data_IF_014500770262
#
_entry.id   IF_014500770262
#
_cell.length_a   1.000
_cell.length_b   1.000
_cell.length_c   1.000
_cell.angle_alpha   90.00
_cell.angle_beta   90.00
_cell.angle_gamma   90.00
#
_symmetry.space_group_name_H-M   'P 1'
#
loop_
_entity.id
_entity.type
_entity.pdbx_description
1 polymer ?
#
# COMPACT_ATOMS: atom_id res chain seq x y z
N UNK A 1 -21.28 1.03 -46.76
CA UNK A 1 -22.25 1.67 -45.37
C UNK A 1 -21.42 1.15 -45.06
N UNK A 2 -20.83 2.01 -43.97
CA UNK A 2 -20.22 2.02 -42.47
C UNK A 2 -21.40 1.55 -41.99
N UNK A 3 -21.15 0.94 -40.85
CA UNK A 3 -21.75 0.60 -39.32
C UNK A 3 -20.50 0.63 -38.21
N UNK A 4 -20.09 1.07 -37.53
CA UNK A 4 -18.90 1.55 -36.26
C UNK A 4 -19.94 1.23 -35.12
N UNK A 5 -18.94 0.45 -34.23
CA UNK A 5 -19.68 0.49 -32.68
C UNK A 5 -20.74 -0.87 -32.41
N UNK A 6 -20.73 -1.73 -31.20
CA UNK A 6 -20.34 -1.18 -30.09
C UNK A 6 -19.39 -2.08 -28.99
N UNK A 7 -18.25 -1.41 -28.78
CA UNK A 7 -17.71 -1.72 -27.40
C UNK A 7 -18.55 -1.49 -26.41
N UNK A 8 -18.75 -2.47 -25.73
CA UNK A 8 -18.99 -2.03 -24.27
C UNK A 8 -19.79 -3.16 -23.14
N UNK A 9 -19.04 -4.10 -23.46
CA UNK A 9 -19.49 -4.73 -21.59
C UNK A 9 -18.47 -5.44 -21.49
N UNK A 10 -17.35 -4.69 -20.21
CA UNK A 10 -16.62 -5.77 -19.44
C UNK A 10 -16.61 -4.96 -18.52
N UNK A 11 -17.92 -4.56 -17.41
CA UNK A 11 -18.06 -4.48 -16.35
C UNK A 11 -18.86 -5.31 -15.13
N UNK A 12 -17.90 -5.44 -14.12
CA UNK A 12 -17.97 -6.14 -13.01
C UNK A 12 -18.70 -7.74 -12.68
N UNK A 13 -17.60 -8.28 -12.57
CA UNK A 13 -17.87 -9.49 -12.31
C UNK A 13 -16.80 -9.49 -10.92
N UNK A 14 -17.04 -9.00 -9.47
CA UNK A 14 -16.84 -9.52 -8.31
C UNK A 14 -17.98 -8.80 -7.23
N UNK A 15 -18.01 -10.10 -6.67
CA UNK A 15 -19.55 -10.30 -5.76
C UNK A 15 -19.59 -8.93 -4.39
N UNK A 16 -20.73 -9.22 -4.47
CA UNK A 16 -21.34 -8.04 -3.59
C UNK A 16 -21.05 -8.45 -1.98
N UNK A 17 -20.11 -7.72 -1.11
CA UNK A 17 -20.15 -7.81 0.18
C UNK A 17 -18.94 -6.76 0.77
N UNK A 18 -18.51 -6.41 -0.10
CA UNK A 18 -16.77 -5.24 0.14
C UNK A 18 -17.32 -4.13 0.80
N UNK A 19 -16.90 -3.93 2.16
CA UNK A 19 -17.10 -2.31 2.61
C UNK A 19 -16.05 -1.54 2.27
N UNK A 20 -15.19 -2.20 1.64
CA UNK A 20 -14.06 -0.90 1.25
C UNK A 20 -13.55 -1.81 -0.62
N UNK A 21 -13.51 -0.86 -1.37
CA UNK A 21 -12.96 -0.86 -3.10
C UNK A 21 -12.23 -0.27 -3.12
N UNK A 22 -10.77 -0.64 -3.57
CA UNK A 22 -9.58 -0.32 -4.38
C UNK A 22 -10.12 0.23 -5.87
N UNK A 23 -10.32 1.46 -5.98
CA UNK A 23 -10.22 2.32 -7.19
C UNK A 23 -9.23 2.82 -8.14
N UNK A 24 -7.74 2.53 -7.18
CA UNK A 24 -6.46 3.16 -8.04
C UNK A 24 -5.29 2.78 -7.27
N UNK A 25 -3.93 2.08 -8.01
CA UNK A 25 -3.74 2.85 -9.60
C UNK A 25 -4.12 1.81 -10.39
N UNK A 26 -4.76 2.49 -11.50
CA UNK A 26 -5.20 1.15 -12.42
C UNK A 26 -3.71 0.00 -12.60
N UNK A 27 -4.57 -1.14 -13.17
CA UNK A 27 -4.31 -2.16 -12.93
C UNK A 27 -3.82 -2.81 -14.62
N UNK A 28 -4.22 -1.28 -15.61
CA UNK A 28 -4.43 -1.47 -16.67
C UNK A 28 -2.52 -1.24 -17.04
N UNK A 29 -2.17 -0.65 -16.09
CA UNK A 29 -0.84 0.17 -16.38
C UNK A 29 0.17 -0.63 -15.15
N UNK A 30 1.79 -1.12 -15.53
CA UNK A 30 2.42 -1.61 -14.52
C UNK A 30 2.68 -0.05 -13.63
N UNK A 31 3.09 -0.83 -12.35
CA UNK A 31 3.24 0.35 -11.11
C UNK A 31 4.44 0.50 -10.78
N UNK A 32 5.02 2.01 -11.02
CA UNK A 32 6.30 2.33 -11.12
C UNK A 32 6.90 2.77 -9.44
N UNK A 33 7.54 1.92 -8.79
CA UNK A 33 7.85 1.97 -7.69
C UNK A 33 9.26 2.73 -7.56
N UNK A 34 9.47 3.61 -8.26
CA UNK A 34 10.46 4.68 -8.53
C UNK A 34 9.67 5.86 -8.21
N UNK A 35 8.77 5.91 -7.74
CA UNK A 35 7.91 7.04 -7.80
C UNK A 35 6.35 6.99 -6.84
N UNK A 36 6.42 8.16 -5.79
CA UNK A 36 5.09 8.46 -5.72
C UNK A 36 4.10 7.99 -5.93
N UNK A 37 3.01 7.06 -5.10
CA UNK A 37 1.38 6.26 -5.83
C UNK A 37 0.80 6.51 -4.72
N UNK A 38 -0.21 7.14 -5.87
CA UNK A 38 -1.51 7.40 -5.07
C UNK A 38 -2.39 6.39 -5.47
N UNK A 39 -2.74 5.69 -3.64
CA UNK A 39 -3.67 4.30 -3.41
C UNK A 39 -4.85 5.07 -3.21
N UNK A 40 -5.91 4.80 -3.81
CA UNK A 40 -7.66 5.03 -4.44
C UNK A 40 -8.30 4.21 -3.56
N UNK A 41 -9.60 4.08 -2.55
CA UNK A 41 -10.33 3.55 -2.70
C UNK A 41 -12.10 4.44 -2.39
N UNK A 42 -12.95 3.72 -2.35
CA UNK A 42 -14.72 4.14 -2.51
C UNK A 42 -15.02 3.12 -1.06
N UNK A 43 -15.50 3.92 -0.32
CA UNK A 43 -16.76 3.07 0.91
C UNK A 43 -17.50 2.28 0.34
N UNK A 44 -17.85 0.99 0.48
CA UNK A 44 -18.89 0.22 -0.09
C UNK A 44 -20.45 0.40 0.71
N UNK A 45 -21.20 0.49 0.08
CA UNK A 45 -22.73 0.39 0.46
C UNK A 45 -23.10 -0.71 1.30
N UNK A 46 -22.05 -1.66 1.76
CA UNK A 46 -22.79 -3.07 2.30
C UNK A 46 -23.41 -2.68 4.22
N UNK A 47 -24.52 -2.33 4.05
CA UNK A 47 -25.21 -2.61 5.38
C UNK A 47 -24.71 -3.33 6.69
N UNK A 48 -24.29 -4.50 6.08
CA UNK A 48 -24.14 -5.83 6.55
C UNK A 48 -22.50 -5.66 7.10
N UNK A 49 -21.89 -4.80 6.96
CA UNK A 49 -20.48 -4.68 8.15
C UNK A 49 -20.45 -3.16 7.68
N UNK A 50 -20.90 -2.75 9.44
CA UNK A 50 -19.96 -1.20 9.57
C UNK A 50 -18.87 -1.58 9.36
N UNK A 51 -18.11 -0.75 8.20
CA UNK A 51 -17.14 -1.07 7.79
C UNK A 51 -16.22 -0.05 9.33
N UNK A 52 -15.36 -0.38 9.69
CA UNK A 52 -14.60 -0.07 11.33
C UNK A 52 -13.95 1.34 10.25
N UNK A 53 -13.91 2.89 11.31
CA UNK A 53 -13.65 4.15 10.56
C UNK A 53 -12.05 3.63 9.74
N UNK A 54 -11.09 2.51 10.37
CA UNK A 54 -9.64 2.83 9.93
C UNK A 54 -9.81 1.19 9.52
N UNK A 55 -8.40 1.05 8.64
CA UNK A 55 -7.45 -0.31 8.24
C UNK A 55 -6.58 0.16 8.27
N UNK A 56 -5.45 -1.25 8.34
CA UNK A 56 -3.55 -1.52 8.26
C UNK A 56 -3.81 -1.20 6.34
N UNK A 57 -2.96 -0.65 5.72
CA UNK A 57 -2.83 -0.54 4.72
C UNK A 57 -1.27 -1.48 4.07
N UNK A 58 -1.29 -2.40 3.51
CA UNK A 58 -0.15 -2.93 2.98
C UNK A 58 0.14 -3.40 1.78
N UNK A 59 1.32 -3.46 0.83
CA UNK A 59 1.54 -4.50 0.13
C UNK A 59 2.07 -6.08 0.04
N UNK A 60 1.59 -6.54 -0.78
CA UNK A 60 1.49 -8.02 -1.15
C UNK A 60 2.56 -8.13 -2.24
N UNK A 61 3.92 -9.60 -2.33
CA UNK A 61 3.80 -9.97 -3.62
C UNK A 61 4.24 -11.03 -3.64
N UNK A 62 3.93 -11.88 -4.89
CA UNK A 62 4.45 -13.57 -4.88
C UNK A 62 5.43 -13.68 -6.47
N UNK A 63 6.49 -13.01 -6.21
CA UNK A 63 7.21 -12.99 -7.56
C UNK A 63 7.65 -14.77 -8.55
N UNK A 64 7.86 -15.51 -7.18
CA UNK A 64 7.58 -16.81 -7.65
C UNK A 64 6.63 -17.66 -6.94
N UNK A 65 6.66 -18.88 -7.45
CA UNK A 65 5.71 -19.57 -6.38
C UNK A 65 6.21 -20.09 -4.98
N UNK A 66 7.53 -20.05 -4.77
CA UNK A 66 8.65 -20.05 -3.71
C UNK A 66 8.91 -19.18 -2.97
N UNK A 67 8.50 -17.36 -3.34
CA UNK A 67 8.75 -16.56 -2.71
C UNK A 67 7.72 -15.55 -2.52
N UNK A 68 7.14 -15.24 -1.61
CA UNK A 68 5.82 -13.93 -1.36
C UNK A 68 6.75 -13.40 -0.10
N UNK A 69 6.01 -12.20 -0.43
CA UNK A 69 6.96 -10.79 0.33
C UNK A 69 5.53 -9.89 0.46
N UNK A 70 5.27 -9.11 1.67
CA UNK A 70 4.42 -8.02 2.29
C UNK A 70 4.69 -7.93 3.32
N UNK A 71 4.93 -5.54 3.19
CA UNK A 71 5.20 -5.22 4.19
C UNK A 71 3.79 -4.14 4.61
N UNK A 72 3.69 -4.06 5.82
CA UNK A 72 2.82 -2.78 6.54
C UNK A 72 3.47 -1.47 5.63
N UNK A 73 2.54 -0.82 4.98
CA UNK A 73 3.35 0.44 4.49
C UNK A 73 2.70 1.62 6.21
N UNK A 74 0.98 1.37 6.71
CA UNK A 74 0.84 2.21 7.33
C UNK A 74 -0.61 1.94 7.92
N UNK A 75 -0.64 1.78 9.77
CA UNK A 75 -1.43 1.61 10.50
C UNK A 75 -2.51 2.52 10.52
N UNK A 76 -4.52 2.31 11.02
CA UNK A 76 -4.87 2.84 11.03
C UNK A 76 -5.62 3.99 10.39
N UNK A 77 -5.35 3.52 8.88
CA UNK A 77 -5.73 4.32 7.49
C UNK A 77 -7.30 4.55 7.96
N UNK A 78 -7.76 5.82 7.52
CA UNK A 78 -9.09 5.97 8.08
C UNK A 78 -10.09 5.92 6.38
N UNK A 79 -10.67 5.27 6.53
CA UNK A 79 -11.92 4.23 5.64
C UNK A 79 -12.20 6.04 4.69
N UNK A 80 -12.64 6.64 5.04
CA UNK A 80 -12.96 8.15 4.62
C UNK A 80 -12.20 9.33 4.13
N UNK A 81 -10.41 8.80 4.11
CA UNK A 81 -9.86 9.28 3.81
C UNK A 81 -9.80 9.06 1.57
N UNK A 82 -10.44 7.98 1.63
CA UNK A 82 -10.02 7.84 0.25
C UNK A 82 -9.52 7.48 -0.81
N UNK A 83 -7.93 8.13 0.03
CA UNK A 83 -6.65 8.01 -0.37
C UNK A 83 -5.74 7.93 0.43
N UNK A 84 -4.75 7.11 -0.07
CA UNK A 84 -3.08 7.13 0.50
C UNK A 84 -2.18 7.76 -0.32
N UNK A 85 -0.83 8.23 -0.21
CA UNK A 85 0.20 8.59 -0.87
C UNK A 85 0.93 7.64 -0.29
N UNK A 86 1.32 6.97 -1.06
CA UNK A 86 2.35 5.56 -0.67
C UNK A 86 3.83 6.17 -1.52
N UNK A 87 4.87 6.08 -0.86
CA UNK A 87 6.33 6.48 -1.31
C UNK A 87 7.22 5.06 -0.84
N UNK A 88 7.38 4.17 -1.99
CA UNK A 88 7.93 2.86 -1.63
C UNK A 88 9.04 3.05 -0.76
N UNK A 89 9.85 2.41 0.22
CA UNK A 89 11.03 2.51 0.79
C UNK A 89 12.29 1.33 0.39
N UNK A 90 13.51 2.13 0.81
CA UNK A 90 14.63 1.97 0.60
C UNK A 90 14.15 -0.56 0.68
N UNK A 91 13.81 -0.08 2.16
CA UNK A 91 13.54 -2.25 1.98
C UNK A 91 12.54 -2.77 1.18
N UNK A 92 11.49 -1.99 0.68
CA UNK A 92 10.58 -2.28 0.28
C UNK A 92 11.77 -2.81 -1.49
N UNK A 93 12.06 -1.41 -2.05
CA UNK A 93 13.12 -1.28 -3.57
C UNK A 93 14.07 -2.99 -2.95
N UNK A 94 14.72 -2.68 -2.16
CA UNK A 94 15.60 -3.90 -1.98
C UNK A 94 14.95 -4.93 -2.29
N UNK A 95 13.96 -5.58 -1.35
CA UNK A 95 13.77 -7.19 -1.03
C UNK A 95 13.09 -7.05 -2.79
N UNK A 96 12.58 -6.18 -3.17
CA UNK A 96 11.81 -6.75 -4.59
C UNK A 96 12.64 -6.62 -5.77
N UNK A 97 13.75 -5.70 -5.46
CA UNK A 97 14.57 -5.21 -6.34
C UNK A 97 15.36 -7.34 -7.55
N UNK A 98 15.39 -8.31 -6.25
CA UNK A 98 16.16 -9.43 -7.01
C UNK A 98 15.22 -10.47 -8.00
N UNK A 99 14.26 -9.53 -8.30
CA UNK A 99 12.40 -10.28 -8.98
C UNK A 99 12.25 -9.22 -10.22
N UNK A 100 12.85 -7.55 -10.34
CA UNK A 100 12.53 -7.18 -10.87
C UNK A 100 12.00 -7.57 -12.21
N UNK A 101 12.31 -8.68 -13.07
CA UNK A 101 11.91 -9.00 -14.10
C UNK A 101 10.71 -9.92 -14.07
N UNK A 102 10.52 -11.07 -13.06
CA UNK A 102 9.42 -11.56 -12.83
C UNK A 102 7.98 -10.58 -12.54
N UNK A 103 8.40 -9.54 -11.70
CA UNK A 103 7.61 -8.43 -11.14
C UNK A 103 7.50 -7.84 -12.32
N UNK A 104 7.74 -7.36 -13.29
CA UNK A 104 7.48 -6.51 -14.67
C UNK A 104 7.07 -7.57 -15.45
N UNK A 105 6.59 -8.98 -15.19
CA UNK A 105 6.08 -9.56 -16.70
C UNK A 105 4.81 -10.25 -15.95
N UNK A 106 5.00 -10.80 -14.77
CA UNK A 106 3.92 -10.94 -14.14
C UNK A 106 3.20 -10.10 -13.07
N UNK A 107 1.95 -10.13 -13.25
CA UNK A 107 1.10 -9.09 -12.24
C UNK A 107 1.04 -10.12 -10.57
N UNK A 108 1.92 -9.98 -10.41
CA UNK A 108 1.28 -10.76 -9.09
C UNK A 108 1.73 -9.47 -7.44
N UNK A 109 2.18 -8.13 -7.78
CA UNK A 109 2.16 -6.96 -6.82
C UNK A 109 0.60 -6.62 -6.35
N UNK A 110 0.03 -6.38 -5.09
CA UNK A 110 -1.16 -6.11 -4.76
C UNK A 110 -1.27 -5.42 -3.62
N UNK A 111 -1.89 -4.51 -3.05
CA UNK A 111 -2.43 -3.66 -1.95
C UNK A 111 -3.48 -4.69 -1.48
N UNK A 112 -3.33 -4.49 -0.05
CA UNK A 112 -4.73 -5.20 1.07
C UNK A 112 -4.58 -4.03 2.32
N UNK A 113 -6.69 -3.93 2.13
CA UNK A 113 -6.66 -2.86 3.51
C UNK A 113 -6.86 -4.01 4.22
N UNK A 114 -6.26 -4.08 5.48
CA UNK A 114 -6.89 -5.16 6.53
C UNK A 114 -7.49 -4.64 7.61
N UNK A 115 -8.19 -4.97 8.24
CA UNK A 115 -9.39 -4.75 9.14
C UNK A 115 -9.25 -5.77 10.42
N UNK A 116 -8.96 -5.23 11.28
CA UNK A 116 -8.84 -5.98 12.80
C UNK A 116 -9.66 -5.92 13.44
N UNK A 117 -9.68 -6.95 14.55
CA UNK A 117 -10.85 -6.45 15.54
C UNK A 117 -9.85 -5.77 16.68
N UNK A 118 -10.57 -4.96 17.30
CA UNK A 118 -10.33 -3.82 18.35
C UNK A 118 -10.40 -4.42 19.44
N UNK A 119 -10.87 -5.37 20.14
CA UNK A 119 -10.75 -5.97 21.63
C UNK A 119 -9.37 -6.74 20.83
N UNK A 120 -8.72 -7.25 19.94
CA UNK A 120 -8.12 -8.45 19.83
C UNK A 120 -7.02 -8.15 18.17
N UNK A 121 -6.26 -7.05 18.01
CA UNK A 121 -5.70 -6.30 17.01
C UNK A 121 -4.81 -7.58 15.87
N UNK A 122 -4.86 -9.10 16.47
CA UNK A 122 -3.98 -9.67 15.80
C UNK A 122 -5.22 -10.87 15.16
N UNK A 123 -6.63 -10.76 15.56
CA UNK A 123 -7.59 -11.06 14.60
C UNK A 123 -8.48 -10.52 13.65
N UNK A 124 -7.70 -10.59 11.88
CA UNK A 124 -8.31 -10.43 10.96
C UNK A 124 -10.06 -10.43 10.70
N UNK A 125 -10.55 -9.80 11.02
CA UNK A 125 -12.24 -9.51 10.63
C UNK A 125 -12.38 -9.67 9.26
N UNK A 126 -11.58 -8.61 8.33
CA UNK A 126 -11.85 -8.37 6.59
C UNK A 126 -10.73 -8.18 6.20
N UNK A 127 -10.49 -8.36 5.10
CA UNK A 127 -9.36 -8.34 3.56
C UNK A 127 -10.02 -7.49 2.74
N UNK A 128 -9.70 -6.27 2.26
CA UNK A 128 -10.00 -5.60 1.06
C UNK A 128 -8.91 -6.19 -0.11
N UNK A 129 -8.64 -7.05 -1.35
CA UNK A 129 -7.70 -6.60 -2.32
C UNK A 129 -7.90 -5.16 -3.04
N UNK A 130 -6.56 -5.06 -4.11
CA UNK A 130 -6.79 -4.45 -5.16
C UNK A 130 -6.80 -5.26 -6.05
N UNK A 131 -7.05 -5.03 -7.25
CA UNK A 131 -6.43 -6.02 -8.39
C UNK A 131 -4.77 -5.66 -8.66
N UNK A 132 -4.16 -6.52 -8.91
CA UNK A 132 -2.67 -7.49 -9.42
C UNK A 132 -1.77 -6.29 -10.09
N UNK A 133 -0.60 -6.24 -10.00
CA UNK A 133 -0.07 -5.04 -10.84
C UNK A 133 1.43 -5.66 -11.10
N UNK A 134 1.72 -5.60 -12.55
CA UNK A 134 3.08 -5.67 -13.12
C UNK A 134 3.97 -4.37 -12.29
N UNK A 135 4.93 -4.61 -11.79
CA UNK A 135 5.86 -3.55 -11.29
C UNK A 135 7.09 -3.02 -12.18
N UNK A 136 7.59 -1.94 -12.12
CA UNK A 136 8.92 -1.79 -12.84
C UNK A 136 8.86 -0.58 -12.33
N UNK A 137 10.72 0.63 -12.63
CA UNK A 137 11.50 1.20 -11.47
C UNK A 137 12.14 0.89 -10.30
N UNK A 138 12.00 -1.04 -10.19
CA UNK A 138 13.10 -1.25 -8.94
C UNK A 138 14.39 -0.79 -9.43
N UNK A 139 15.42 -0.89 -10.70
CA UNK A 139 16.55 -0.53 -10.95
C UNK A 139 16.96 1.10 -10.74
N UNK A 140 15.71 1.84 -10.82
CA UNK A 140 16.48 3.08 -11.15
C UNK A 140 16.38 4.01 -9.64
N UNK A 141 16.41 3.29 -8.58
CA UNK A 141 16.56 3.81 -6.96
C UNK A 141 18.17 3.57 -6.95
N UNK A 142 19.25 4.84 -7.28
CA UNK A 142 20.34 5.22 -6.87
C UNK A 142 20.40 5.37 -5.46
N UNK A 143 19.94 6.27 -4.77
CA UNK A 143 19.34 6.65 -3.80
C UNK A 143 18.01 6.31 -2.96
N UNK A 144 18.03 5.39 -2.16
CA UNK A 144 17.07 5.35 -1.50
C UNK A 144 16.82 6.28 -0.48
N UNK A 145 16.09 7.20 -0.67
CA UNK A 145 16.02 8.34 0.63
C UNK A 145 15.67 8.08 2.17
N UNK A 146 17.25 8.89 2.74
CA UNK A 146 16.82 8.65 4.08
C UNK A 146 15.54 8.38 4.31
N UNK A 147 15.66 7.51 6.01
CA UNK A 147 14.14 7.70 6.31
C UNK A 147 14.45 8.64 6.89
N UNK A 148 13.14 9.82 6.39
CA UNK A 148 12.57 10.58 7.18
C UNK A 148 11.45 10.33 8.13
N UNK A 149 11.87 9.51 9.57
CA UNK A 149 11.42 9.52 10.22
C UNK A 149 10.66 10.82 10.38
N UNK A 150 8.80 10.82 10.70
CA UNK A 150 8.19 11.52 11.11
C UNK A 150 8.92 11.76 12.27
N UNK A 151 9.64 13.79 12.26
CA UNK A 151 10.05 14.39 14.10
C UNK A 151 8.86 14.25 14.69
N UNK A 152 7.98 13.66 15.40
CA UNK A 152 7.30 13.16 16.32
C UNK A 152 8.55 13.48 17.50
N UNK A 153 8.87 14.18 18.13
CA UNK A 153 9.57 14.51 19.88
C UNK A 153 10.42 14.15 20.27
N UNK A 154 12.09 14.78 19.46
CA UNK A 154 12.83 14.73 20.47
C UNK A 154 12.31 16.17 21.48
N UNK A 155 11.73 15.05 22.67
CA UNK A 155 11.78 15.91 23.87
C UNK A 155 13.09 16.41 24.54
N UNK A 156 13.50 17.77 24.62
CA UNK A 156 14.52 18.57 24.96
C UNK A 156 14.71 18.16 26.60
N UNK A 157 14.91 17.29 26.88
CA UNK A 157 15.40 16.77 28.53
C UNK A 157 16.57 17.60 28.13
N UNK A 158 17.11 18.63 28.39
CA UNK A 158 17.88 19.30 29.09
C UNK A 158 19.25 18.27 30.16
N UNK A 159 20.02 17.72 29.65
CA UNK A 159 21.21 17.21 30.54
C UNK A 159 22.06 18.24 31.28
N UNK A 160 21.95 19.42 32.13
CA UNK A 160 22.96 20.16 32.48
C UNK A 160 23.90 19.21 33.07
N UNK A 161 25.26 18.91 32.18
CA UNK A 161 26.54 18.73 32.78
C UNK A 161 27.47 20.08 32.68
N UNK A 162 27.39 20.01 34.55
CA UNK A 162 27.97 20.64 35.21
C UNK A 162 29.20 20.19 35.26
N UNK A 163 30.15 20.27 34.88
CA UNK A 163 31.59 20.07 34.85
C UNK A 163 32.00 21.63 35.06
N UNK A 164 33.43 21.36 35.92
CA UNK A 164 34.47 22.67 36.32
C UNK A 164 35.28 22.97 35.60
N UNK A 165 35.67 24.55 35.72
CA UNK A 165 36.94 24.79 35.52
C UNK A 165 36.93 26.13 35.59
N UNK A 166 37.47 27.37 36.18
CA UNK A 166 38.57 27.49 36.80
C UNK A 166 38.55 28.90 37.09
N UNK A 167 39.03 28.97 38.59
CA UNK A 167 39.97 29.50 39.17
C UNK A 167 40.10 30.01 40.52
#
# INVERSE_FOLDING_TARGET
>A
MHTSALFSSLLALASTAQSLKFTGPSTSSPLDLSKEITITWNEGNSSKHKTRPTFDLEWFSQPTDLKSFGFEIETGVNVSAGQYKFTPSSNTINTLRPFANQLSENKTFLFNAIFRNESDESDVVYEASSGKYAVVGLDKVTNAGKAVGLEWGVLTCGLAAASFFMI
#
